data_IF_229658271750
#
_entry.id   IF_229658271750
#
_cell.length_a   1.000
_cell.length_b   1.000
_cell.length_c   1.000
_cell.angle_alpha   90.00
_cell.angle_beta   90.00
_cell.angle_gamma   90.00
#
_symmetry.space_group_name_H-M   'P 1'
#
loop_
_entity.id
_entity.type
_entity.pdbx_description
1 polymer ?
#
# COMPACT_ATOMS: atom_id res chain seq x y z
N UNK A 1 18.96 0.88 40.91
CA UNK A 1 18.07 0.16 40.00
C UNK A 1 16.62 0.95 40.24
N UNK A 2 16.70 1.81 39.09
CA UNK A 2 15.57 2.53 38.72
C UNK A 2 15.00 2.58 37.26
N UNK A 3 13.87 1.86 37.38
CA UNK A 3 12.99 0.88 36.16
C UNK A 3 11.97 2.53 35.80
N UNK A 4 12.65 2.85 35.10
CA UNK A 4 10.92 3.65 34.01
C UNK A 4 10.68 3.50 33.53
N UNK A 5 9.33 2.83 33.28
CA UNK A 5 8.39 2.47 32.16
C UNK A 5 9.03 2.78 30.77
N UNK A 6 9.41 1.44 29.93
CA UNK A 6 9.68 1.31 28.62
C UNK A 6 8.36 0.84 28.22
N UNK A 7 8.25 2.04 27.69
CA UNK A 7 7.05 2.35 26.49
C UNK A 7 8.02 1.68 25.19
N UNK A 8 7.84 0.52 24.92
CA UNK A 8 8.53 0.34 24.02
C UNK A 8 7.75 0.55 23.10
N UNK A 9 7.79 2.08 22.34
CA UNK A 9 6.97 2.59 20.72
C UNK A 9 7.11 1.22 20.15
N UNK A 10 6.77 0.45 19.31
CA UNK A 10 6.75 -0.34 18.28
C UNK A 10 7.09 1.02 16.75
N UNK A 11 7.69 1.28 16.98
CA UNK A 11 8.45 1.84 15.70
C UNK A 11 8.14 1.39 14.55
N UNK A 12 7.28 0.39 14.26
CA UNK A 12 6.30 -0.52 13.64
C UNK A 12 7.06 -0.62 11.84
N UNK A 13 8.03 -1.26 11.79
CA UNK A 13 8.72 -0.84 10.41
C UNK A 13 7.02 -1.37 9.24
N UNK A 14 6.47 -0.22 8.49
CA UNK A 14 5.51 -0.75 8.13
C UNK A 14 6.04 -0.97 6.71
N UNK A 15 6.03 -1.91 6.38
CA UNK A 15 6.67 -2.83 4.95
C UNK A 15 5.33 -3.65 4.74
N UNK A 16 5.55 -3.06 3.35
CA UNK A 16 4.45 -4.00 2.33
C UNK A 16 4.99 -4.90 1.33
N UNK A 17 4.53 -5.93 1.09
CA UNK A 17 5.37 -6.63 -0.41
C UNK A 17 3.96 -7.64 -0.81
N UNK A 18 3.47 -6.26 -1.77
CA UNK A 18 1.94 -6.65 -2.69
C UNK A 18 2.69 -7.58 -4.02
N UNK A 19 2.02 -8.96 -4.68
CA UNK A 19 2.27 -9.68 -5.88
C UNK A 19 0.81 -9.51 -6.05
N UNK A 20 1.20 -9.97 -7.75
CA UNK A 20 0.27 -10.63 -8.39
C UNK A 20 0.22 -11.94 -8.89
N UNK A 21 -0.56 -12.88 -7.78
CA UNK A 21 -0.85 -14.45 -7.31
C UNK A 21 -1.95 -15.23 -8.44
N UNK A 22 -2.57 -14.29 -9.43
CA UNK A 22 -4.20 -14.49 -9.81
C UNK A 22 -3.85 -13.71 -10.73
N UNK A 23 -5.25 -13.55 -12.28
CA UNK A 23 -5.68 -12.48 -12.71
C UNK A 23 -5.54 -11.31 -12.34
N UNK A 24 -5.81 -10.45 -12.92
CA UNK A 24 -5.93 -9.16 -11.87
C UNK A 24 -7.12 -8.52 -13.31
N UNK A 25 -8.53 -8.09 -12.95
CA UNK A 25 -9.05 -7.62 -13.86
C UNK A 25 -9.80 -6.29 -12.90
N UNK A 26 -9.33 -5.03 -13.58
CA UNK A 26 -9.95 -3.92 -12.99
C UNK A 26 -11.34 -3.91 -13.58
N UNK A 27 -12.49 -3.49 -12.54
CA UNK A 27 -13.63 -3.66 -12.66
C UNK A 27 -14.04 -1.84 -12.61
N UNK A 28 -13.80 -1.25 -13.15
CA UNK A 28 -14.38 0.48 -13.70
C UNK A 28 -13.12 1.41 -13.47
N UNK A 29 -13.41 2.60 -12.71
CA UNK A 29 -12.40 3.55 -12.54
C UNK A 29 -11.48 3.71 -10.92
N UNK A 30 -10.41 2.99 -11.49
CA UNK A 30 -9.43 3.80 -10.17
C UNK A 30 -9.56 4.75 -10.40
N UNK A 31 -9.53 5.46 -8.60
CA UNK A 31 -9.22 6.67 -8.05
C UNK A 31 -7.97 6.65 -7.64
N UNK A 32 -7.21 7.58 -8.13
CA UNK A 32 -5.76 7.40 -7.38
C UNK A 32 -5.63 8.05 -6.30
N UNK A 33 -4.88 7.04 -4.91
CA UNK A 33 -5.06 7.75 -3.72
C UNK A 33 -5.68 6.92 -3.07
N UNK A 34 -6.83 5.74 -3.93
CA UNK A 34 -7.90 4.88 -2.59
C UNK A 34 -7.34 4.19 -1.87
N UNK A 35 -7.80 4.33 -1.00
CA UNK A 35 -7.66 3.46 0.14
C UNK A 35 -8.06 2.44 0.06
N UNK A 36 -7.40 1.11 0.39
CA UNK A 36 -7.11 0.08 0.23
C UNK A 36 -7.26 -1.16 1.42
N UNK A 37 -7.04 -0.65 2.50
CA UNK A 37 -6.74 -1.15 3.51
C UNK A 37 -6.07 -0.23 5.15
N UNK A 38 -7.12 0.16 6.21
CA UNK A 38 -6.73 0.89 7.21
C UNK A 38 -6.86 -0.28 8.57
N UNK A 39 -5.77 0.09 9.05
CA UNK A 39 -6.24 -0.64 10.04
C UNK A 39 -5.57 0.66 11.52
N UNK A 40 -5.94 0.41 12.10
CA UNK A 40 -6.29 0.83 13.81
C UNK A 40 -5.05 0.67 14.69
N UNK A 41 -4.09 0.72 15.09
CA UNK A 41 -3.28 0.57 16.32
C UNK A 41 -3.30 1.36 17.19
N UNK A 42 -3.90 1.04 18.78
CA UNK A 42 -3.66 1.69 19.56
C UNK A 42 -2.79 2.65 20.02
N UNK A 43 -2.41 3.35 21.11
CA UNK A 43 -3.55 4.18 21.95
C UNK A 43 -3.72 5.46 21.72
N UNK A 44 -2.68 6.15 20.77
CA UNK A 44 -2.53 7.90 20.89
C UNK A 44 -2.35 7.90 19.34
N UNK A 45 -3.13 7.82 18.39
CA UNK A 45 -3.58 8.09 16.94
C UNK A 45 -1.66 7.75 16.22
N UNK A 46 -1.72 6.26 15.79
CA UNK A 46 -1.22 5.25 14.93
C UNK A 46 -2.22 4.52 13.76
N UNK A 47 -2.43 5.58 12.61
CA UNK A 47 -2.97 4.63 11.49
C UNK A 47 -2.39 4.59 10.58
N UNK A 48 -2.29 3.49 9.89
CA UNK A 48 -1.54 2.72 8.91
C UNK A 48 -2.82 2.75 8.00
N UNK A 49 -2.09 3.52 6.73
CA UNK A 49 -2.81 3.67 5.72
C UNK A 49 -2.48 2.66 4.41
N UNK A 50 -2.97 2.07 3.91
CA UNK A 50 -2.70 1.77 2.66
C UNK A 50 -3.51 1.94 1.47
N UNK A 51 -2.44 2.71 0.72
CA UNK A 51 -3.38 3.72 -0.88
C UNK A 51 -2.76 2.99 -2.13
N UNK A 52 -3.35 2.55 -3.25
CA UNK A 52 -3.47 2.45 -4.43
C UNK A 52 -3.67 3.47 -5.31
N UNK A 53 -2.55 3.39 -6.60
CA UNK A 53 -2.52 3.83 -7.84
C UNK A 53 -2.41 3.16 -8.85
N UNK A 54 -3.35 3.56 -9.78
CA UNK A 54 -2.43 2.78 -11.48
C UNK A 54 -1.76 3.48 -12.19
N UNK A 55 -0.86 3.12 -12.35
CA UNK A 55 -0.12 3.86 -13.66
C UNK A 55 -0.40 3.53 -14.79
N UNK A 56 -1.53 3.65 -15.42
CA UNK A 56 -1.74 3.44 -16.89
C UNK A 56 -0.94 3.17 -17.47
N UNK A 57 0.03 4.19 -17.75
CA UNK A 57 1.38 4.35 -18.59
C UNK A 57 2.13 3.22 -18.81
N UNK A 58 2.62 2.32 -17.82
CA UNK A 58 3.23 1.45 -17.19
C UNK A 58 2.50 0.14 -16.79
N UNK A 59 1.15 0.45 -16.82
CA UNK A 59 0.31 -1.53 -16.16
C UNK A 59 0.67 -1.64 -15.86
N UNK A 60 0.61 -0.91 -13.93
CA UNK A 60 1.62 -1.23 -12.92
C UNK A 60 0.25 -0.64 -11.15
N UNK A 61 -0.04 -1.90 -10.69
CA UNK A 61 -0.64 -1.38 -9.15
C UNK A 61 0.27 -0.82 -8.75
N UNK A 62 0.69 0.68 -8.08
CA UNK A 62 1.79 0.90 -6.88
C UNK A 62 0.83 1.28 -5.51
N UNK A 63 1.16 0.14 -4.51
CA UNK A 63 0.96 0.85 -3.25
C UNK A 63 1.73 1.23 -2.16
N UNK A 64 1.19 1.98 -1.59
CA UNK A 64 1.96 3.31 -0.41
C UNK A 64 1.34 2.75 0.45
N UNK A 65 2.09 1.84 1.80
CA UNK A 65 1.73 2.48 2.88
C UNK A 65 2.85 3.30 3.89
N UNK A 66 1.63 3.90 4.80
CA UNK A 66 1.96 5.26 5.21
C UNK A 66 1.47 5.72 6.41
N UNK A 67 1.94 6.33 7.54
CA UNK A 67 1.22 6.73 8.85
C UNK A 67 1.05 8.32 9.13
N UNK A 68 0.43 8.28 9.57
CA UNK A 68 -0.61 9.81 9.85
C UNK A 68 0.38 10.43 11.56
N UNK A 69 1.59 9.78 11.56
CA UNK A 69 2.13 10.81 13.15
C UNK A 69 3.03 11.89 12.00
N UNK A 70 3.31 13.23 12.90
CA UNK A 70 4.06 14.30 12.53
C UNK A 70 5.07 14.00 13.82
N UNK A 71 6.65 13.50 13.74
CA UNK A 71 7.13 13.53 14.95
C UNK A 71 8.01 13.02 14.66
N UNK A 72 9.16 13.42 15.25
CA UNK A 72 10.65 13.72 14.96
C UNK A 72 11.12 12.61 15.10
N UNK A 73 11.35 12.19 13.71
CA UNK A 73 12.09 10.79 13.20
C UNK A 73 11.56 10.68 11.65
N UNK A 74 12.08 9.69 11.16
CA UNK A 74 11.80 9.30 9.58
C UNK A 74 10.75 8.60 9.51
N UNK A 75 9.54 8.61 8.36
CA UNK A 75 8.09 8.72 8.33
C UNK A 75 8.39 7.25 7.70
N UNK A 76 8.42 6.20 8.37
CA UNK A 76 8.65 4.71 7.93
C UNK A 76 7.36 4.46 6.39
N UNK A 77 7.12 4.89 5.40
CA UNK A 77 6.28 5.02 4.08
C UNK A 77 7.61 3.18 3.79
N UNK A 78 6.36 2.71 3.25
CA UNK A 78 7.18 1.15 2.13
C UNK A 78 6.21 1.74 1.10
N UNK A 79 6.79 1.63 -0.23
CA UNK A 79 5.93 0.73 -1.54
C UNK A 79 6.59 -0.20 -2.19
N UNK A 80 5.61 -0.53 -2.96
CA UNK A 80 5.15 -2.05 -3.96
C UNK A 80 4.57 -1.83 -5.00
N UNK A 81 5.72 -2.21 -5.58
CA UNK A 81 4.83 -1.83 -7.41
C UNK A 81 4.78 -3.01 -7.76
N UNK A 82 3.64 -3.70 -8.30
CA UNK A 82 2.55 -4.89 -8.57
C UNK A 82 2.29 -4.46 -10.43
N UNK A 83 3.52 -5.09 -11.33
CA UNK A 83 3.05 -5.15 -12.83
C UNK A 83 1.80 -5.72 -12.75
N UNK A 84 0.54 -5.11 -13.73
CA UNK A 84 -0.26 -6.07 -14.21
C UNK A 84 0.17 -6.82 -15.51
N UNK A 85 0.46 -8.08 -14.79
CA UNK A 85 1.61 -9.03 -16.24
C UNK A 85 0.07 -10.02 -16.60
N UNK A 86 0.17 -10.18 -17.83
CA UNK A 86 -0.60 -11.62 -18.59
C UNK A 86 -0.80 -13.09 -17.39
N UNK A 87 -1.37 -13.25 -17.04
CA UNK A 87 -1.58 -14.38 -16.08
C UNK A 87 -2.47 -15.90 -17.11
N UNK A 88 -1.12 -16.89 -17.24
CA UNK A 88 -1.47 -18.03 -17.89
C UNK A 88 -2.73 -18.42 -17.44
N UNK A 89 -3.76 -18.91 -18.58
CA UNK A 89 -5.16 -19.26 -18.26
C UNK A 89 -5.56 -18.22 -18.54
N UNK A 90 -5.47 -16.76 -18.16
CA UNK A 90 -6.72 -16.18 -18.22
C UNK A 90 -6.45 -14.81 -19.34
N UNK A 91 -7.47 -14.78 -20.68
CA UNK A 91 -7.57 -14.18 -21.28
C UNK A 91 -7.57 -12.56 -20.96
N UNK A 92 -6.68 -12.11 -20.64
CA UNK A 92 -6.16 -10.55 -19.72
C UNK A 92 -7.22 -9.70 -21.14
N UNK A 93 -8.70 -8.97 -20.56
CA UNK A 93 -8.80 -7.79 -21.37
C UNK A 93 -7.57 -6.60 -21.49
N UNK A 94 -7.10 -6.38 -21.97
CA UNK A 94 -6.11 -4.98 -22.16
C UNK A 94 -7.16 -4.16 -21.68
N UNK A 95 -6.22 -3.57 -20.60
CA UNK A 95 -6.77 -1.93 -20.29
C UNK A 95 -7.09 -0.80 -21.79
N UNK A 96 -8.02 -0.46 -22.06
CA UNK A 96 -8.09 -0.09 -23.22
C UNK A 96 -6.59 1.06 -23.28
N UNK A 97 -5.90 1.36 -23.90
CA UNK A 97 -4.83 2.35 -24.90
C UNK A 97 -6.00 3.94 -25.10
N UNK A 98 -6.49 4.48 -23.84
CA UNK A 98 -6.65 5.81 -24.09
C UNK A 98 -5.73 6.35 -24.97
N UNK A 99 -6.27 6.45 -26.50
CA UNK A 99 -5.54 7.28 -27.39
C UNK A 99 -5.84 9.09 -27.22
#
# INVERSE_FOLDING_TARGET
>A
MKGGLGVAEDTSDASIACRQVGPIKITGELKDGERVFDERRSLVFKTLQVVRFLDRQRNVLVYVAYSDRVIEGSPKNSISSVPIMNWPGTQTSAIPRQQ
#
